data_IF_779049498206
#
_entry.id   IF_779049498206
#
_cell.length_a   1.000
_cell.length_b   1.000
_cell.length_c   1.000
_cell.angle_alpha   90.00
_cell.angle_beta   90.00
_cell.angle_gamma   90.00
#
_symmetry.space_group_name_H-M   'P 1'
#
loop_
_entity.id
_entity.type
_entity.pdbx_description
1 polymer ?
#
# COMPACT_ATOMS: atom_id res chain seq x y z
N UNK A 1 54.01 48.06 -43.75
CA UNK A 1 52.01 47.92 -43.34
C UNK A 1 51.73 46.78 -43.36
N UNK A 2 51.40 45.55 -42.13
CA UNK A 2 51.40 44.71 -41.72
C UNK A 2 49.81 44.64 -41.17
N UNK A 3 49.34 44.16 -42.43
CA UNK A 3 47.60 43.81 -41.87
C UNK A 3 47.14 42.95 -40.78
N UNK A 4 46.57 42.64 -39.89
CA UNK A 4 46.44 41.72 -39.04
C UNK A 4 44.51 41.16 -39.50
N UNK A 5 44.88 39.87 -39.58
CA UNK A 5 43.81 39.63 -40.19
C UNK A 5 42.91 39.26 -39.25
N UNK A 6 41.83 39.09 -38.59
CA UNK A 6 41.24 39.28 -37.28
C UNK A 6 40.07 37.70 -37.54
N UNK A 7 40.47 36.45 -37.66
CA UNK A 7 40.30 35.30 -37.21
C UNK A 7 38.93 35.05 -36.30
N UNK A 8 37.55 35.92 -36.73
CA UNK A 8 36.56 35.49 -35.42
C UNK A 8 36.35 34.05 -35.35
N UNK A 9 36.72 33.20 -34.67
CA UNK A 9 36.09 31.99 -34.46
C UNK A 9 34.78 31.95 -34.08
N UNK A 10 33.86 31.19 -34.56
CA UNK A 10 32.37 30.90 -34.54
C UNK A 10 32.34 29.48 -33.27
N UNK A 11 32.04 30.21 -32.25
CA UNK A 11 31.87 29.17 -30.95
C UNK A 11 30.70 28.33 -31.32
N UNK A 12 30.51 27.57 -32.16
CA UNK A 12 29.88 26.73 -31.90
C UNK A 12 29.23 25.75 -30.75
N UNK A 13 28.23 26.86 -30.45
CA UNK A 13 27.75 26.61 -28.77
C UNK A 13 26.38 25.11 -29.24
N UNK A 14 27.36 24.01 -29.18
CA UNK A 14 26.21 22.65 -29.15
C UNK A 14 25.29 23.13 -28.06
N UNK A 15 23.51 23.25 -28.82
CA UNK A 15 22.55 23.23 -28.18
C UNK A 15 22.81 21.32 -26.97
N UNK A 16 23.10 21.60 -25.86
CA UNK A 16 22.76 20.37 -25.44
C UNK A 16 21.02 19.50 -25.39
N UNK A 17 20.85 18.70 -26.01
CA UNK A 17 19.79 18.27 -26.25
C UNK A 17 18.92 18.89 -24.30
N UNK A 18 18.09 19.29 -24.24
CA UNK A 18 17.01 19.41 -23.13
C UNK A 18 16.78 18.07 -23.25
N UNK A 19 17.02 17.43 -22.59
CA UNK A 19 16.24 15.26 -22.09
C UNK A 19 15.26 16.53 -21.34
N UNK A 20 13.91 15.83 -22.63
CA UNK A 20 12.44 16.33 -21.66
C UNK A 20 12.74 15.58 -20.25
N UNK A 21 12.79 15.83 -19.19
CA UNK A 21 12.35 15.04 -17.71
C UNK A 21 11.30 13.91 -17.87
N UNK A 22 11.97 12.84 -17.97
CA UNK A 22 11.55 11.39 -18.33
C UNK A 22 10.19 11.36 -16.92
N UNK A 23 8.98 11.84 -17.41
CA UNK A 23 8.10 11.89 -16.29
C UNK A 23 7.99 10.17 -15.69
N UNK A 24 7.86 9.88 -14.50
CA UNK A 24 7.04 8.81 -14.10
C UNK A 24 6.25 8.05 -14.38
N UNK A 25 6.28 7.51 -14.68
CA UNK A 25 4.78 6.37 -15.26
C UNK A 25 4.60 5.29 -14.06
N UNK A 26 3.28 6.04 -13.45
CA UNK A 26 2.59 5.01 -12.31
C UNK A 26 1.53 4.42 -12.89
N UNK A 27 1.47 2.78 -11.82
CA UNK A 27 0.51 1.90 -12.50
C UNK A 27 -0.14 1.32 -10.77
N UNK A 28 -1.05 1.80 -11.18
CA UNK A 28 -1.97 0.97 -9.83
C UNK A 28 -3.02 -0.44 -10.35
N UNK A 29 -2.27 -1.41 -9.62
CA UNK A 29 -3.29 -2.45 -10.62
C UNK A 29 -3.80 -2.71 -9.03
N UNK A 30 -5.47 -3.10 -9.11
CA UNK A 30 -6.44 -3.75 -8.52
C UNK A 30 -5.95 -5.18 -9.18
N UNK A 31 -5.75 -6.51 -7.69
CA UNK A 31 -5.55 -7.55 -7.92
C UNK A 31 -6.78 -8.58 -7.38
N UNK A 32 -7.71 -8.66 -7.62
CA UNK A 32 -9.04 -9.55 -7.52
C UNK A 32 -9.59 -8.97 -6.89
N UNK A 33 -10.99 -9.56 -6.30
CA UNK A 33 -12.08 -8.80 -6.22
C UNK A 33 -11.79 -7.96 -5.22
N UNK A 34 -11.30 -8.09 -4.00
CA UNK A 34 -10.83 -7.04 -2.91
C UNK A 34 -10.03 -5.57 -3.79
N UNK A 35 -8.94 -6.32 -4.26
CA UNK A 35 -8.51 -4.64 -4.92
C UNK A 35 -9.02 -4.61 -5.79
N UNK A 36 -10.15 -4.72 -7.16
CA UNK A 36 -11.19 -4.25 -8.01
C UNK A 36 -11.96 -3.41 -6.98
N UNK A 37 -12.65 -3.93 -5.72
CA UNK A 37 -13.25 -2.70 -4.90
C UNK A 37 -12.73 -1.89 -4.80
N UNK A 38 -11.80 -1.94 -4.05
CA UNK A 38 -11.13 -0.96 -3.42
C UNK A 38 -10.86 0.37 -4.59
N UNK A 39 -10.25 -0.02 -5.73
CA UNK A 39 -9.77 0.83 -6.69
C UNK A 39 -11.44 1.96 -7.48
N UNK A 40 -12.22 0.67 -7.21
CA UNK A 40 -13.13 1.36 -7.46
C UNK A 40 -14.08 2.35 -6.86
N UNK A 41 -13.62 2.41 -5.48
CA UNK A 41 -14.10 3.66 -4.74
C UNK A 41 -12.91 4.82 -4.09
N UNK A 42 -12.05 4.42 -5.04
CA UNK A 42 -11.00 5.58 -4.97
C UNK A 42 -11.19 6.91 -5.56
N UNK A 43 -10.45 8.19 -4.81
CA UNK A 43 -10.93 9.30 -5.72
C UNK A 43 -9.46 9.59 -6.76
N UNK A 44 -10.17 8.83 -8.29
CA UNK A 44 -9.19 9.52 -9.15
C UNK A 44 -8.84 10.48 -9.78
N UNK A 45 -10.09 11.29 -9.36
CA UNK A 45 -9.79 12.29 -10.33
C UNK A 45 -9.03 13.74 -9.56
N UNK A 46 -8.14 13.18 -8.31
CA UNK A 46 -6.57 14.30 -7.63
C UNK A 46 -5.35 13.34 -8.03
N UNK A 47 -5.84 12.44 -9.08
CA UNK A 47 -4.57 12.06 -9.69
C UNK A 47 -4.43 11.33 -11.13
N UNK A 48 -4.85 12.62 -12.05
CA UNK A 48 -5.01 12.49 -13.45
C UNK A 48 -3.29 11.47 -14.18
N UNK A 49 -2.24 11.97 -13.59
CA UNK A 49 -1.28 11.13 -14.29
C UNK A 49 -1.07 9.22 -13.79
N UNK A 50 -1.68 9.18 -13.08
CA UNK A 50 -2.10 7.52 -12.59
C UNK A 50 -2.54 7.04 -13.19
N UNK A 51 -2.35 5.35 -13.91
CA UNK A 51 -2.93 4.39 -14.85
C UNK A 51 -3.32 3.75 -13.84
N UNK A 52 -4.84 2.97 -13.67
CA UNK A 52 -5.12 2.23 -12.92
C UNK A 52 -6.20 1.35 -13.83
N UNK A 53 -5.25 -0.24 -13.32
CA UNK A 53 -5.54 -1.11 -14.12
C UNK A 53 -6.30 -2.00 -13.01
N UNK A 54 -7.30 -2.91 -13.35
CA UNK A 54 -8.21 -4.21 -12.49
C UNK A 54 -7.79 -5.30 -12.72
N UNK A 55 -7.31 -6.23 -12.59
CA UNK A 55 -7.25 -7.42 -12.51
C UNK A 55 -7.60 -8.83 -11.81
N UNK A 56 -8.60 -9.32 -12.58
CA UNK A 56 -9.63 -10.38 -11.96
C UNK A 56 -9.59 -11.79 -12.95
N UNK A 57 -9.61 -13.28 -12.23
CA UNK A 57 -9.89 -14.06 -12.39
C UNK A 57 -11.75 -14.19 -12.61
N UNK A 58 -12.70 -13.49 -11.62
CA UNK A 58 -13.91 -13.57 -11.59
C UNK A 58 -14.42 -12.06 -12.65
N UNK A 59 -15.16 -12.72 -13.67
CA UNK A 59 -15.70 -11.61 -14.78
C UNK A 59 -16.86 -10.43 -14.29
N UNK A 60 -17.47 -11.13 -13.67
CA UNK A 60 -18.44 -9.85 -12.95
C UNK A 60 -18.12 -9.10 -12.07
N UNK A 61 -16.96 -9.59 -10.86
CA UNK A 61 -16.69 -8.66 -10.14
C UNK A 61 -15.41 -7.62 -10.86
N UNK A 62 -14.91 -8.20 -12.23
CA UNK A 62 -13.88 -7.36 -12.69
C UNK A 62 -14.83 -6.28 -13.81
N UNK A 63 -16.15 -6.40 -14.11
CA UNK A 63 -17.13 -5.95 -14.83
C UNK A 63 -17.68 -4.70 -13.73
N UNK A 64 -17.97 -5.08 -12.60
CA UNK A 64 -18.24 -3.92 -11.50
C UNK A 64 -16.83 -3.03 -11.49
N UNK A 65 -15.70 -3.47 -11.59
CA UNK A 65 -14.88 -2.63 -11.03
C UNK A 65 -15.01 -1.18 -12.01
N UNK A 66 -14.80 -0.14 -11.16
CA UNK A 66 -14.76 1.44 -11.86
C UNK A 66 -14.12 1.55 -12.52
N UNK A 67 -12.78 0.75 -13.02
CA UNK A 67 -11.67 1.36 -13.26
C UNK A 67 -11.54 1.14 -15.51
N UNK A 68 -10.98 1.94 -16.32
CA UNK A 68 -11.18 1.97 -17.66
C UNK A 68 -10.42 0.12 -18.14
N UNK A 69 -9.16 0.69 -17.51
CA UNK A 69 -8.44 -0.84 -18.06
C UNK A 69 -9.02 -1.92 -17.19
N UNK A 70 -8.87 -3.05 -17.67
CA UNK A 70 -9.24 -3.87 -17.28
C UNK A 70 -8.90 -4.99 -17.98
N UNK A 71 -8.21 -6.39 -17.61
CA UNK A 71 -7.48 -7.50 -17.37
C UNK A 71 -8.18 -8.91 -17.01
N UNK A 72 -9.25 -9.60 -17.59
CA UNK A 72 -9.55 -11.05 -16.86
C UNK A 72 -8.13 -11.79 -17.04
N UNK A 73 -8.27 -12.36 -16.15
CA UNK A 73 -7.17 -13.58 -16.36
C UNK A 73 -8.21 -15.01 -16.08
N UNK A 74 -7.63 -15.96 -16.84
CA UNK A 74 -8.09 -17.05 -16.64
C UNK A 74 -9.13 -17.65 -17.28
N UNK A 75 -10.01 -16.70 -18.39
CA UNK A 75 -10.62 -16.52 -19.14
C UNK A 75 -11.21 -18.08 -19.62
N UNK A 76 -10.06 -18.89 -20.01
CA UNK A 76 -10.06 -20.17 -21.02
C UNK A 76 -10.51 -21.16 -19.34
N UNK A 77 -9.86 -20.56 -18.44
CA UNK A 77 -9.64 -22.12 -17.37
C UNK A 77 -11.12 -21.67 -16.08
N UNK A 78 -11.15 -20.80 -16.02
CA UNK A 78 -12.39 -20.31 -15.03
C UNK A 78 -13.53 -20.11 -15.72
N UNK A 79 -13.67 -19.82 -16.59
CA UNK A 79 -14.90 -19.46 -17.31
C UNK A 79 -15.60 -18.07 -17.09
N UNK A 80 -14.86 -17.33 -16.05
CA UNK A 80 -14.88 -16.32 -15.75
C UNK A 80 -15.92 -16.33 -14.06
N UNK A 81 -15.92 -17.66 -13.48
CA UNK A 81 -16.22 -17.52 -12.12
C UNK A 81 -15.49 -17.89 -11.23
N UNK A 82 -14.16 -16.95 -11.62
CA UNK A 82 -13.03 -17.36 -10.72
C UNK A 82 -12.50 -18.44 -10.25
N UNK A 83 -11.44 -18.36 -9.50
CA UNK A 83 -10.61 -19.51 -8.69
C UNK A 83 -11.38 -19.93 -7.59
N UNK A 84 -12.65 -19.91 -6.67
CA UNK A 84 -13.46 -20.95 -5.58
C UNK A 84 -12.52 -20.46 -4.61
N UNK A 85 -11.60 -19.65 -4.31
CA UNK A 85 -10.50 -18.77 -3.24
C UNK A 85 -9.85 -19.75 -3.18
N UNK A 86 -9.06 -20.39 -4.06
CA UNK A 86 -7.81 -21.50 -4.30
C UNK A 86 -6.76 -21.01 -4.74
N UNK A 87 -5.50 -20.36 -3.94
CA UNK A 87 -4.72 -19.35 -4.07
C UNK A 87 -3.72 -19.98 -5.23
N UNK A 88 -3.76 -21.38 -5.24
CA UNK A 88 -3.00 -22.09 -6.04
C UNK A 88 -3.62 -21.97 -7.72
N UNK A 89 -4.84 -22.18 -7.46
CA UNK A 89 -5.29 -21.90 -8.57
C UNK A 89 -4.78 -20.35 -9.52
N UNK A 90 -5.10 -19.26 -8.68
CA UNK A 90 -4.77 -17.91 -9.07
C UNK A 90 -3.28 -17.63 -8.96
N UNK A 91 -2.51 -18.43 -8.30
CA UNK A 91 -0.80 -18.58 -9.04
C UNK A 91 -0.84 -19.30 -10.48
N UNK A 92 -1.69 -20.50 -10.84
CA UNK A 92 -1.28 -21.01 -12.03
C UNK A 92 -1.62 -20.29 -12.75
N UNK A 93 -3.27 -19.60 -12.84
CA UNK A 93 -3.51 -18.68 -13.89
C UNK A 93 -2.41 -17.61 -14.25
N UNK A 94 -2.18 -17.26 -13.08
CA UNK A 94 -0.88 -15.66 -13.31
C UNK A 94 0.32 -16.47 -14.21
N UNK A 95 0.82 -17.68 -14.02
CA UNK A 95 2.03 -18.02 -14.75
C UNK A 95 1.34 -18.49 -16.26
N UNK A 96 0.59 -18.88 -16.56
CA UNK A 96 -0.16 -19.43 -17.93
C UNK A 96 -0.08 -18.07 -18.52
N UNK A 97 -0.76 -16.51 -18.38
CA UNK A 97 -0.99 -15.30 -18.66
C UNK A 97 -0.01 -14.00 -19.00
N UNK A 98 1.35 -14.90 -18.33
CA UNK A 98 2.32 -13.73 -18.12
C UNK A 98 2.78 -12.92 -19.23
N UNK A 99 2.81 -13.11 -20.36
CA UNK A 99 2.96 -12.25 -21.50
C UNK A 99 2.07 -10.84 -21.12
N UNK A 100 0.44 -11.51 -21.04
CA UNK A 100 -0.80 -10.33 -21.32
C UNK A 100 -0.10 -9.18 -19.87
N UNK A 101 -0.11 -10.11 -18.78
CA UNK A 101 0.78 -9.02 -17.92
C UNK A 101 1.96 -8.40 -18.06
N UNK A 102 2.51 -9.28 -18.58
CA UNK A 102 3.86 -8.20 -18.96
C UNK A 102 3.41 -6.70 -19.81
N UNK A 103 2.71 -6.93 -20.60
CA UNK A 103 1.98 -6.36 -21.82
C UNK A 103 1.27 -4.83 -21.16
N UNK A 104 0.50 -5.53 -20.27
CA UNK A 104 -0.06 -4.35 -18.99
C UNK A 104 0.76 -3.50 -18.27
N UNK A 105 1.89 -4.40 -17.83
CA UNK A 105 3.00 -3.84 -17.25
C UNK A 105 4.04 -2.99 -17.66
N UNK A 106 3.95 -2.90 -19.20
CA UNK A 106 5.19 -2.43 -20.69
C UNK A 106 5.35 -0.44 -19.72
N UNK A 107 6.53 -0.46 -19.90
CA UNK A 107 6.65 1.02 -19.79
C UNK A 107 6.51 1.60 -18.32
N UNK A 108 6.26 0.82 -17.61
CA UNK A 108 6.03 1.29 -15.69
C UNK A 108 7.59 1.61 -14.94
N UNK A 109 7.21 2.51 -14.36
CA UNK A 109 8.60 2.90 -13.46
C UNK A 109 8.10 2.53 -12.25
N UNK A 110 7.35 2.66 -11.70
CA UNK A 110 6.17 2.63 -10.22
C UNK A 110 4.87 1.23 -10.29
N UNK A 111 4.79 0.81 -9.81
CA UNK A 111 3.78 -0.50 -9.72
C UNK A 111 3.22 -0.43 -8.34
N UNK A 112 1.92 0.36 -8.40
CA UNK A 112 1.19 -0.25 -6.92
C UNK A 112 0.72 -1.45 -7.02
N UNK A 113 0.78 -2.25 -6.35
CA UNK A 113 0.08 -3.69 -6.29
C UNK A 113 -1.09 -3.50 -5.21
N UNK A 114 -2.15 -3.53 -5.25
CA UNK A 114 -3.49 -3.73 -4.32
C UNK A 114 -4.55 -4.53 -4.39
N UNK A 115 -3.97 -5.34 -3.02
CA UNK A 115 -4.66 -6.80 -3.16
C UNK A 115 -5.32 -7.37 -1.72
N UNK A 116 -7.04 -7.90 -1.78
CA UNK A 116 -6.25 -8.75 -0.53
C UNK A 116 -6.61 -9.95 -0.85
N UNK A 117 -5.34 -10.02 0.55
CA UNK A 117 -5.24 -11.78 1.00
C UNK A 117 -6.32 -12.66 2.03
N UNK A 118 -5.92 -13.89 1.19
CA UNK A 118 -6.74 -15.21 2.35
C UNK A 118 -8.03 -15.48 1.17
N UNK A 119 -7.78 -15.28 -0.07
CA UNK A 119 -8.86 -15.96 -0.97
C UNK A 119 -8.06 -16.24 -2.11
N UNK A 120 -8.03 -16.71 -3.22
CA UNK A 120 -7.68 -17.48 -4.40
C UNK A 120 -7.20 -16.23 -5.35
N UNK A 121 -7.55 -15.41 -6.29
CA UNK A 121 -7.04 -14.27 -7.23
C UNK A 121 -5.91 -13.51 -6.45
N UNK A 122 -6.35 -12.50 -5.55
CA UNK A 122 -5.50 -11.89 -4.81
C UNK A 122 -4.22 -12.26 -4.34
N UNK A 123 -4.43 -13.54 -3.26
CA UNK A 123 -3.22 -14.45 -2.63
C UNK A 123 -2.21 -15.31 -3.72
N UNK A 124 -2.94 -15.47 -4.88
CA UNK A 124 -1.76 -16.62 -5.88
C UNK A 124 -1.20 -16.00 -6.56
N UNK A 125 -2.23 -15.04 -7.39
CA UNK A 125 -1.90 -13.94 -8.40
C UNK A 125 -0.64 -12.68 -8.25
N UNK A 126 -0.93 -11.99 -7.67
CA UNK A 126 -0.08 -11.06 -6.64
C UNK A 126 1.51 -11.44 -6.34
N UNK A 127 1.66 -12.38 -6.32
CA UNK A 127 3.09 -12.56 -6.40
C UNK A 127 4.21 -12.37 -7.28
N UNK A 128 2.99 -13.67 -8.30
CA UNK A 128 3.55 -13.60 -9.66
C UNK A 128 3.77 -12.13 -10.11
N UNK A 129 2.76 -11.53 -9.95
CA UNK A 129 2.50 -9.91 -10.80
C UNK A 129 3.24 -9.06 -10.32
N UNK A 130 4.12 -9.05 -9.10
CA UNK A 130 4.92 -8.19 -8.66
C UNK A 130 6.19 -8.64 -8.58
N UNK A 131 6.43 -10.07 -9.13
CA UNK A 131 7.86 -10.99 -9.83
C UNK A 131 8.01 -10.28 -11.17
N UNK A 132 7.22 -10.19 -11.89
CA UNK A 132 6.71 -9.76 -13.16
C UNK A 132 7.23 -7.83 -13.20
N UNK A 133 6.77 -7.78 -12.40
CA UNK A 133 7.23 -5.82 -12.61
C UNK A 133 8.68 -5.40 -11.80
N UNK A 134 8.62 -6.35 -11.29
CA UNK A 134 10.06 -6.33 -10.89
C UNK A 134 10.91 -6.91 -11.83
N UNK A 135 11.05 -7.76 -12.54
CA UNK A 135 11.65 -8.37 -13.80
C UNK A 135 12.26 -7.06 -14.56
N UNK A 136 10.98 -6.32 -14.91
CA UNK A 136 11.01 -5.53 -16.08
C UNK A 136 11.18 -4.27 -15.18
N UNK A 137 12.13 -4.13 -14.05
CA UNK A 137 12.73 -3.00 -13.76
C UNK A 137 11.55 -2.02 -13.12
N UNK A 138 10.39 -2.27 -12.71
CA UNK A 138 9.66 -1.28 -12.01
C UNK A 138 10.21 -1.39 -10.62
N UNK A 139 10.03 -0.60 -9.88
CA UNK A 139 9.65 0.07 -8.22
C UNK A 139 8.69 -0.96 -8.19
N UNK A 140 8.41 -1.94 -7.02
CA UNK A 140 7.37 -2.49 -6.58
C UNK A 140 6.74 -2.33 -5.32
N UNK A 141 5.60 -1.46 -5.34
CA UNK A 141 5.22 -1.12 -4.08
C UNK A 141 3.79 -1.84 -3.77
N UNK A 142 3.62 -2.83 -2.72
CA UNK A 142 2.19 -3.63 -2.26
C UNK A 142 1.33 -3.25 -1.37
N UNK A 143 0.17 -2.54 -1.06
CA UNK A 143 -0.69 -2.52 -0.39
C UNK A 143 -1.75 -3.29 0.04
N UNK A 144 -1.69 -4.15 0.53
CA UNK A 144 -2.38 -5.39 0.93
C UNK A 144 -3.33 -5.52 2.15
N UNK A 145 -4.26 -6.11 2.38
CA UNK A 145 -5.67 -5.68 3.20
C UNK A 145 -5.22 -7.63 3.72
N UNK A 146 -5.58 -7.66 5.00
CA UNK A 146 -6.01 -9.22 5.35
C UNK A 146 -6.94 -9.04 6.14
N UNK A 147 -7.46 -10.30 5.70
CA UNK A 147 -9.24 -10.79 6.49
C UNK A 147 -9.68 -10.59 7.70
N UNK A 148 -10.40 -9.95 8.15
CA UNK A 148 -10.94 -9.91 9.84
C UNK A 148 -10.59 -11.44 10.10
N UNK A 149 -10.51 -11.60 11.55
CA UNK A 149 -10.51 -12.89 12.25
C UNK A 149 -11.75 -13.37 12.40
N UNK A 150 -12.52 -12.87 12.15
CA UNK A 150 -14.04 -13.18 12.31
C UNK A 150 -14.27 -14.19 10.65
N UNK A 151 -13.60 -13.32 9.80
CA UNK A 151 -13.84 -14.37 8.26
C UNK A 151 -13.37 -15.78 8.29
N UNK A 152 -12.98 -16.77 9.84
CA UNK A 152 -13.05 -17.73 9.81
C UNK A 152 -11.23 -17.93 9.43
N UNK A 153 -11.01 -19.07 10.26
CA UNK A 153 -9.06 -19.36 10.68
C UNK A 153 -8.49 -19.56 9.22
N UNK A 154 -9.52 -20.63 8.47
CA UNK A 154 -8.92 -21.14 7.13
C UNK A 154 -8.38 -19.74 5.78
N UNK A 155 -9.36 -19.17 6.68
CA UNK A 155 -9.22 -17.73 5.42
C UNK A 155 -7.81 -16.51 6.19
N UNK A 156 -7.54 -16.84 7.67
CA UNK A 156 -6.61 -16.05 7.99
C UNK A 156 -5.61 -16.70 7.75
N UNK A 157 -5.52 -17.80 7.79
CA UNK A 157 -4.26 -18.72 7.60
C UNK A 157 -3.61 -18.55 6.01
N UNK A 158 -4.25 -18.87 5.04
CA UNK A 158 -4.59 -18.53 3.74
C UNK A 158 -3.81 -17.35 3.49
N UNK A 159 -4.05 -16.02 3.90
CA UNK A 159 -3.85 -14.68 3.76
C UNK A 159 -2.38 -14.70 4.48
N UNK A 160 -2.03 -15.20 5.60
CA UNK A 160 -1.13 -15.07 6.22
C UNK A 160 0.13 -15.65 5.37
N UNK A 161 0.12 -16.99 4.77
CA UNK A 161 1.10 -17.54 3.80
C UNK A 161 1.15 -16.87 2.50
N UNK A 162 0.27 -16.42 1.85
CA UNK A 162 0.20 -15.38 0.51
C UNK A 162 0.90 -13.61 1.08
N UNK A 163 0.78 -13.65 1.90
CA UNK A 163 1.44 -12.70 2.84
C UNK A 163 3.34 -12.50 2.16
N UNK A 164 3.77 -13.87 2.98
CA UNK A 164 5.00 -13.99 3.00
C UNK A 164 5.60 -14.12 1.88
N UNK A 165 4.49 -15.40 1.03
CA UNK A 165 5.21 -15.15 -0.54
C UNK A 165 5.26 -13.50 -1.45
N UNK A 166 4.20 -12.72 -0.90
CA UNK A 166 4.48 -11.74 -1.62
C UNK A 166 5.34 -10.36 -1.02
N UNK A 167 5.93 -11.12 0.19
CA UNK A 167 6.87 -9.89 0.93
C UNK A 167 7.99 -10.10 0.17
N UNK A 168 8.77 -11.74 -0.52
CA UNK A 168 9.60 -11.67 -0.97
C UNK A 168 9.31 -11.26 -2.76
N UNK A 169 8.37 -11.33 -3.48
CA UNK A 169 8.48 -10.72 -4.55
C UNK A 169 8.44 -9.07 -4.41
N UNK A 170 7.97 -8.07 -3.58
CA UNK A 170 8.11 -6.64 -3.68
C UNK A 170 9.02 -6.31 -3.06
N UNK A 171 9.61 -4.52 -3.67
CA UNK A 171 10.58 -4.05 -2.99
C UNK A 171 9.61 -3.29 -1.44
N UNK A 172 9.00 -2.80 -1.46
CA UNK A 172 8.03 -2.28 -0.13
C UNK A 172 6.83 -3.17 0.15
N UNK A 173 5.79 -3.27 1.33
CA UNK A 173 4.65 -3.93 1.50
C UNK A 173 4.38 -3.04 2.50
N UNK A 174 3.17 -2.56 2.81
CA UNK A 174 2.40 -1.79 3.49
C UNK A 174 1.39 -2.68 3.71
N UNK A 175 0.76 -3.75 4.66
CA UNK A 175 0.15 -4.37 5.21
C UNK A 175 -0.98 -3.88 6.33
N UNK A 176 -2.24 -3.80 5.90
CA UNK A 176 -3.28 -3.25 6.88
C UNK A 176 -4.25 -4.20 6.91
N UNK A 177 -3.76 -4.89 8.40
CA UNK A 177 -4.63 -5.68 9.44
C UNK A 177 -6.77 -5.09 9.45
N UNK A 178 -7.63 -5.69 8.81
CA UNK A 178 -8.65 -5.24 8.65
C UNK A 178 -9.06 -5.42 10.15
N UNK A 179 -8.67 -6.37 11.22
CA UNK A 179 -8.71 -6.20 12.71
C UNK A 179 -8.34 -4.60 13.21
N UNK A 180 -7.60 -3.96 12.95
CA UNK A 180 -7.23 -2.80 13.00
C UNK A 180 -8.20 -1.71 13.20
N UNK A 181 -8.83 -1.65 12.26
CA UNK A 181 -10.00 -1.00 12.19
C UNK A 181 -11.38 -0.93 13.18
N UNK A 182 -11.21 -2.31 13.15
CA UNK A 182 -12.22 -2.69 14.34
C UNK A 182 -11.80 -1.71 16.22
N UNK A 183 -10.66 -1.83 16.39
CA UNK A 183 -9.68 -1.31 17.12
C UNK A 183 -9.85 -0.12 17.63
N UNK A 184 -10.03 1.06 16.52
CA UNK A 184 -9.96 2.53 16.25
C UNK A 184 -11.50 3.00 15.88
N UNK A 185 -12.23 2.08 16.06
CA UNK A 185 -13.60 2.82 15.69
C UNK A 185 -14.46 2.92 17.26
N UNK A 186 -14.30 4.55 17.84
CA UNK A 186 -15.14 4.84 18.91
C UNK A 186 -16.68 4.65 18.78
N UNK A 187 -16.73 3.89 17.80
CA UNK A 187 -18.33 3.73 17.58
C UNK A 187 -18.23 2.67 16.95
N UNK A 188 -19.29 1.27 17.03
CA UNK A 188 -19.54 0.29 15.98
C UNK A 188 -19.73 0.73 14.61
N UNK A 189 -18.77 0.81 13.88
CA UNK A 189 -19.16 1.79 12.44
C UNK A 189 -19.59 0.37 11.32
N UNK A 190 -20.66 0.83 10.85
CA UNK A 190 -21.59 0.07 10.11
C UNK A 190 -20.12 -0.38 9.31
N UNK A 191 -20.80 -1.88 8.45
CA UNK A 191 -19.84 -2.31 7.25
C UNK A 191 -18.91 -1.23 6.31
N UNK A 192 -19.79 -0.89 5.83
CA UNK A 192 -19.98 0.24 5.15
C UNK A 192 -18.59 0.97 5.05
N UNK A 193 -18.99 1.80 6.41
CA UNK A 193 -17.92 2.94 6.96
C UNK A 193 -16.52 2.20 7.30
N UNK A 194 -16.86 0.89 7.72
CA UNK A 194 -15.52 0.56 7.98
C UNK A 194 -14.62 -0.13 7.06
N UNK A 195 -15.10 -0.38 6.09
CA UNK A 195 -14.34 -0.72 4.16
C UNK A 195 -13.67 0.75 3.99
N UNK A 196 -14.70 2.10 4.03
CA UNK A 196 -14.59 3.25 3.86
C UNK A 196 -13.41 3.77 4.10
N UNK A 197 -13.13 3.83 5.48
CA UNK A 197 -11.47 3.57 6.19
C UNK A 197 -10.62 3.31 5.77
N UNK A 198 -10.39 1.77 5.22
CA UNK A 198 -9.65 1.22 4.30
C UNK A 198 -9.44 2.06 2.78
N UNK A 199 -10.66 2.11 1.82
CA UNK A 199 -10.00 3.40 0.82
C UNK A 199 -9.59 4.46 1.32
N UNK A 200 -10.25 4.97 2.42
CA UNK A 200 -9.24 6.54 2.25
C UNK A 200 -8.03 6.52 2.82
N UNK A 201 -7.50 5.05 3.41
CA UNK A 201 -6.15 5.03 4.22
C UNK A 201 -5.42 5.05 2.83
N UNK A 202 -5.59 3.74 1.66
CA UNK A 202 -5.11 3.64 0.77
C UNK A 202 -5.35 5.13 -0.57
N UNK A 203 -6.03 5.77 -0.58
CA UNK A 203 -6.17 7.38 -1.54
C UNK A 203 -5.23 8.17 -0.46
N UNK A 204 -5.07 8.43 0.74
CA UNK A 204 -4.06 8.96 1.12
C UNK A 204 -2.49 8.70 0.49
N UNK A 205 -2.58 7.43 0.92
CA UNK A 205 -0.92 6.58 0.64
C UNK A 205 -0.30 6.67 -1.02
N UNK A 206 -1.53 6.48 -1.92
CA UNK A 206 -1.38 7.13 -3.26
C UNK A 206 -1.41 8.35 -3.31
N UNK A 207 -2.16 9.23 -2.82
CA UNK A 207 -1.64 10.80 -2.92
C UNK A 207 -0.50 11.36 -2.18
N UNK A 208 -0.01 10.68 -1.16
CA UNK A 208 1.14 10.96 -0.80
C UNK A 208 2.27 10.34 -1.42
N UNK A 209 2.61 9.34 -2.05
CA UNK A 209 3.44 8.91 -3.19
C UNK A 209 3.19 9.50 -4.65
N UNK A 210 2.19 10.04 -4.85
CA UNK A 210 1.43 10.68 -6.16
C UNK A 210 2.40 11.83 -6.52
N UNK A 211 1.92 12.78 -5.00
CA UNK A 211 2.00 14.26 -5.05
C UNK A 211 3.81 14.03 -4.93
N UNK A 212 4.29 13.27 -4.29
CA UNK A 212 6.26 13.35 -4.41
C UNK A 212 6.59 12.96 -5.21
N UNK A 213 6.49 12.26 -6.29
CA UNK A 213 6.65 11.54 -7.88
C UNK A 213 6.13 13.08 -8.84
N UNK A 214 4.88 13.36 -8.91
CA UNK A 214 4.35 14.41 -10.06
C UNK A 214 4.53 16.18 -9.73
N UNK A 215 4.55 16.15 -8.31
CA UNK A 215 5.10 17.68 -8.18
C UNK A 215 6.66 17.87 -7.78
N UNK A 216 7.30 18.70 -8.26
CA UNK A 216 8.64 19.09 -7.98
C UNK A 216 8.07 20.13 -6.68
N UNK A 217 9.15 19.80 -6.04
CA UNK A 217 9.20 21.12 -4.26
C UNK A 217 10.20 21.83 -5.12
N UNK A 218 10.34 22.50 -3.45
CA UNK A 218 11.43 23.51 -3.39
C UNK A 218 12.74 22.96 -3.52
N UNK A 219 13.16 22.12 -2.47
CA UNK A 219 13.47 20.37 -1.90
C UNK A 219 12.50 19.57 -2.70
N UNK A 220 13.02 19.42 -3.83
CA UNK A 220 12.51 18.35 -4.82
C UNK A 220 13.27 16.66 -4.57
N UNK A 221 12.41 16.00 -3.96
CA UNK A 221 13.06 14.25 -4.02
C UNK A 221 12.55 13.87 -5.61
N UNK A 222 13.90 13.59 -6.13
CA UNK A 222 13.67 12.62 -7.43
C UNK A 222 13.01 10.98 -7.28
N UNK A 223 12.85 10.60 -8.39
CA UNK A 223 12.47 9.65 -7.84
C UNK A 223 13.34 8.22 -7.63
N UNK A 224 14.84 8.56 -8.27
CA UNK A 224 15.60 8.00 -8.00
C UNK A 224 16.25 7.80 -6.31
N UNK A 225 15.69 8.86 -5.30
CA UNK A 225 15.89 8.99 -4.18
C UNK A 225 14.41 8.11 -3.53
N UNK A 226 13.27 8.09 -4.10
CA UNK A 226 12.25 7.25 -3.55
C UNK A 226 12.23 5.61 -3.72
N UNK A 227 13.32 5.67 -4.66
CA UNK A 227 13.52 4.30 -5.49
C UNK A 227 14.49 3.57 -4.25
N UNK A 228 15.52 4.11 -4.06
CA UNK A 228 16.54 3.60 -3.14
C UNK A 228 15.91 3.79 -1.97
N UNK A 229 15.03 4.60 -1.46
CA UNK A 229 14.08 4.37 -0.25
C UNK A 229 13.55 3.37 0.29
N UNK A 230 12.81 2.90 -1.06
CA UNK A 230 11.68 1.60 -0.60
C UNK A 230 12.56 0.38 -1.73
N UNK A 231 13.53 0.33 -2.17
CA UNK A 231 14.17 -0.74 -3.11
C UNK A 231 14.43 -1.78 -1.90
N UNK A 232 13.79 -2.93 -1.87
CA UNK A 232 14.06 -4.02 -1.24
C UNK A 232 14.12 -3.94 0.46
N UNK A 233 13.51 -2.35 0.65
CA UNK A 233 13.21 -2.37 2.52
C UNK A 233 12.01 -3.59 3.16
N UNK A 234 11.60 -3.83 2.28
CA UNK A 234 10.38 -5.09 2.80
C UNK A 234 9.33 -3.85 3.50
N UNK A 235 8.72 -4.59 4.91
CA UNK A 235 8.00 -3.50 5.17
C UNK A 235 7.62 -1.85 5.28
N UNK A 236 6.73 -1.57 4.99
CA UNK A 236 7.27 0.56 5.43
C UNK A 236 5.24 0.26 5.62
N UNK A 237 5.45 1.57 6.45
CA UNK A 237 4.44 2.27 6.41
C UNK A 237 4.23 3.65 6.16
N UNK A 238 3.14 3.69 5.68
CA UNK A 238 2.61 4.90 4.91
C UNK A 238 1.70 5.97 5.77
N UNK A 239 1.68 7.36 6.05
CA UNK A 239 1.05 8.11 6.82
C UNK A 239 0.94 9.48 6.64
N UNK A 240 -0.20 10.26 6.98
CA UNK A 240 -0.67 11.48 5.97
C UNK A 240 -1.13 12.29 7.41
N UNK A 241 -0.74 13.31 7.11
CA UNK A 241 -1.69 14.59 8.11
C UNK A 241 -2.03 15.84 7.38
N UNK A 242 -2.81 16.60 7.85
CA UNK A 242 -3.01 17.44 7.28
C UNK A 242 -3.57 18.59 8.35
N UNK A 243 -3.58 19.98 8.13
CA UNK A 243 -3.85 20.57 9.11
C UNK A 243 -4.07 22.04 8.81
N UNK A 244 -4.60 22.74 8.89
CA UNK A 244 -4.80 24.51 8.77
C UNK A 244 -4.93 25.42 9.78
N UNK A 245 -4.27 26.80 9.41
CA UNK A 245 -4.25 27.58 10.25
C UNK A 245 -2.77 27.93 11.07
N UNK A 246 -2.69 28.75 11.73
CA UNK A 246 -0.97 29.42 12.35
C UNK A 246 -0.21 28.26 12.46
N UNK A 247 -0.68 27.02 13.09
CA UNK A 247 0.50 25.57 13.55
C UNK A 247 0.07 25.06 12.69
N UNK A 248 -0.02 24.85 11.25
CA UNK A 248 -0.99 24.38 10.56
C UNK A 248 0.16 22.58 10.02
N UNK A 249 1.79 23.09 9.97
CA UNK A 249 2.61 22.53 9.71
C UNK A 249 2.90 21.21 11.44
N UNK A 250 2.54 22.28 12.36
CA UNK A 250 3.29 21.14 13.72
C UNK A 250 1.96 20.19 14.01
N UNK A 251 0.67 20.48 13.62
CA UNK A 251 -0.05 19.83 13.64
C UNK A 251 -0.56 18.30 12.65
N UNK A 252 -0.20 18.98 11.34
CA UNK A 252 -0.14 17.94 10.13
C UNK A 252 1.03 16.85 10.52
N UNK A 253 2.22 17.59 11.12
CA UNK A 253 3.01 16.77 11.77
C UNK A 253 3.06 15.65 12.60
N UNK A 254 2.11 16.23 13.67
CA UNK A 254 1.60 15.22 14.62
C UNK A 254 0.65 13.80 14.39
N UNK A 255 -0.75 14.91 13.63
CA UNK A 255 -1.31 13.69 12.26
C UNK A 255 -0.90 12.07 12.43
N UNK A 256 0.22 12.67 11.46
CA UNK A 256 1.01 11.97 10.56
C UNK A 256 1.95 10.73 11.52
N UNK A 257 2.70 11.49 12.80
CA UNK A 257 3.29 10.52 13.58
C UNK A 257 2.45 9.77 14.18
N UNK A 258 0.81 9.88 14.62
CA UNK A 258 -0.40 9.71 15.57
C UNK A 258 -1.32 8.76 14.10
N UNK A 259 -0.54 8.23 13.21
CA UNK A 259 -1.62 7.68 12.03
C UNK A 259 -2.29 6.59 12.43
N UNK A 260 -3.35 6.04 12.74
CA UNK A 260 -3.58 4.41 12.80
C UNK A 260 -2.89 3.56 12.80
N UNK A 261 -2.14 3.39 11.66
CA UNK A 261 -1.69 2.09 11.31
C UNK A 261 0.17 2.42 11.65
N UNK A 262 0.55 3.70 11.56
CA UNK A 262 2.11 3.96 11.77
C UNK A 262 2.28 3.58 13.55
N UNK A 263 2.84 2.84 13.53
CA UNK A 263 2.80 2.06 14.72
C UNK A 263 4.33 3.29 15.32
N UNK A 264 3.86 3.02 16.30
CA UNK A 264 5.20 4.51 17.27
C UNK A 264 6.63 3.62 17.31
N UNK A 265 6.57 1.95 17.64
CA UNK A 265 7.31 1.00 17.62
C UNK A 265 8.34 1.24 16.55
N UNK A 266 7.25 0.96 15.25
CA UNK A 266 7.98 1.00 13.71
C UNK A 266 8.84 2.18 13.29
N UNK A 267 8.12 3.29 13.73
CA UNK A 267 9.05 4.43 13.67
C UNK A 267 9.81 4.80 13.88
N UNK A 268 10.44 4.19 15.42
CA UNK A 268 11.40 4.11 16.07
C UNK A 268 12.10 3.07 15.57
N UNK A 269 11.99 2.09 14.92
CA UNK A 269 12.95 1.01 14.36
C UNK A 269 13.31 1.17 13.09
N UNK A 270 12.76 1.93 12.26
CA UNK A 270 13.10 2.31 11.10
C UNK A 270 14.07 2.56 10.63
N UNK A 271 14.44 2.02 9.58
CA UNK A 271 16.13 2.07 8.56
C UNK A 271 15.65 3.12 7.81
N UNK A 272 14.95 3.52 7.19
CA UNK A 272 14.95 4.53 6.84
C UNK A 272 13.38 5.68 6.79
N UNK A 273 13.29 6.91 6.82
CA UNK A 273 12.03 7.71 6.60
C UNK A 273 12.34 9.16 5.77
N UNK A 274 10.91 8.76 5.12
CA UNK A 274 11.09 9.86 3.94
C UNK A 274 9.65 10.61 4.59
N UNK A 275 10.28 12.37 4.88
CA UNK A 275 9.47 13.56 5.54
C UNK A 275 8.96 14.35 4.47
N UNK A 276 7.83 14.77 3.96
CA UNK A 276 7.54 15.64 2.81
C UNK A 276 6.60 16.63 3.15
N UNK A 277 6.72 17.89 3.66
CA UNK A 277 5.74 18.91 3.46
C UNK A 277 5.79 19.86 2.61
N UNK A 278 4.00 19.57 2.49
CA UNK A 278 3.88 20.67 1.34
C UNK A 278 2.51 22.01 1.38
N UNK A 279 2.69 23.09 1.41
CA UNK A 279 1.94 23.88 2.19
C UNK A 279 1.56 25.07 0.69
N UNK A 280 0.49 25.99 1.20
CA UNK A 280 0.52 27.36 0.63
C UNK A 280 2.03 28.15 0.02
N UNK A 281 1.83 29.62 0.06
CA UNK A 281 2.65 30.79 -0.40
C UNK A 281 3.24 30.94 0.82
N UNK A 282 2.72 30.64 1.99
CA UNK A 282 2.92 31.23 3.03
C UNK A 282 3.70 30.16 4.26
N UNK A 283 4.11 28.85 3.40
CA UNK A 283 4.62 27.63 4.23
C UNK A 283 6.38 28.33 4.93
N UNK A 284 6.62 28.59 5.99
CA UNK A 284 7.65 29.41 6.41
C UNK A 284 8.74 28.69 6.82
N UNK A 285 9.70 28.67 6.69
CA UNK A 285 11.10 28.01 7.22
C UNK A 285 10.80 27.19 8.19
N UNK A 286 10.47 28.16 9.58
CA UNK A 286 10.25 27.98 10.95
C UNK A 286 9.36 26.61 11.14
N UNK A 287 8.13 27.05 10.70
CA UNK A 287 6.78 25.96 10.03
C UNK A 287 7.83 24.43 9.72
N UNK A 288 7.99 24.43 8.64
CA UNK A 288 9.11 23.33 8.32
C UNK A 288 10.05 22.84 9.20
N UNK A 289 10.63 23.70 9.85
CA UNK A 289 11.66 23.10 11.11
C UNK A 289 10.81 22.18 12.00
N UNK A 290 9.88 23.33 12.39
CA UNK A 290 8.77 22.93 13.53
C UNK A 290 8.42 21.10 13.18
N UNK A 291 8.06 21.03 12.26
CA UNK A 291 6.71 20.14 11.58
C UNK A 291 8.58 18.69 11.76
N UNK A 292 9.24 19.12 11.04
CA UNK A 292 10.64 18.55 11.03
C UNK A 292 11.49 17.72 12.69
N UNK A 293 11.48 18.90 13.23
CA UNK A 293 11.49 18.21 14.77
C UNK A 293 10.10 17.36 15.59
N UNK A 294 9.39 17.32 15.39
CA UNK A 294 8.20 16.09 15.78
C UNK A 294 8.82 15.20 15.10
N UNK A 295 8.87 14.95 13.45
CA UNK A 295 9.31 13.91 13.02
C UNK A 295 10.86 13.01 13.16
N UNK A 296 11.27 13.92 13.92
CA UNK A 296 13.09 13.35 14.01
C UNK A 296 12.97 12.89 15.32
N UNK A 297 12.04 13.39 15.93
CA UNK A 297 11.96 12.99 17.83
C UNK A 297 11.34 11.71 17.93
N UNK A 298 10.18 10.86 16.80
CA UNK A 298 9.53 10.11 17.30
C UNK A 298 10.24 9.27 16.00
N UNK A 299 11.52 9.52 15.24
CA UNK A 299 11.55 8.32 14.63
C UNK A 299 13.41 8.42 15.16
N UNK A 300 13.47 6.68 14.06
CA UNK A 300 15.02 6.29 15.24
C UNK A 300 16.03 7.40 14.51
N UNK A 301 17.13 7.18 15.78
CA UNK A 301 18.34 8.31 15.60
C UNK A 301 19.21 7.77 14.31
N UNK A 302 19.25 6.50 14.02
CA UNK A 302 20.31 5.96 13.13
C UNK A 302 19.24 5.77 11.85
N UNK A 303 17.88 6.23 11.60
CA UNK A 303 17.13 6.50 10.39
C UNK A 303 17.98 7.12 9.15
N UNK A 304 17.96 6.76 8.39
CA UNK A 304 18.46 7.99 7.30
C UNK A 304 17.16 8.75 6.83
N UNK A 305 17.68 9.82 6.78
CA UNK A 305 16.41 10.82 6.89
C UNK A 305 16.29 11.75 5.54
N UNK A 306 15.27 11.36 4.67
CA UNK A 306 14.74 11.98 3.62
C UNK A 306 14.14 13.25 3.33
N UNK A 307 14.48 14.32 3.49
CA UNK A 307 12.95 15.18 3.08
C UNK A 307 13.01 15.84 2.23
N UNK A 308 11.70 16.32 1.66
CA UNK A 308 11.13 17.12 0.82
C UNK A 308 10.08 18.20 0.92
N UNK A 309 9.88 19.36 0.63
CA UNK A 309 9.53 20.38 1.01
C UNK A 309 9.14 21.06 -0.68
N UNK A 310 7.42 20.99 -0.79
CA UNK A 310 6.70 21.68 -1.62
C UNK A 310 6.00 22.53 -1.87
N UNK A 311 5.92 24.01 -2.85
CA UNK A 311 4.86 24.77 -2.47
C UNK A 311 3.95 24.85 -3.12
N UNK A 312 2.36 24.52 -3.00
CA UNK A 312 1.55 24.71 -4.14
C UNK A 312 -0.03 25.63 -3.97
N UNK A 313 0.41 26.53 -5.25
CA UNK A 313 -0.43 27.71 -4.94
C UNK A 313 -1.88 28.06 -5.11
N UNK A 314 -2.03 26.24 -5.27
CA UNK A 314 -3.62 25.97 -5.16
C UNK A 314 -4.28 25.99 -4.02
N UNK A 315 -3.35 25.33 -3.03
CA UNK A 315 -3.20 25.60 -1.73
C UNK A 315 -3.77 26.71 -0.64
N UNK A 316 -4.74 26.92 0.10
CA UNK A 316 -4.51 28.22 0.84
C UNK A 316 -5.09 27.85 2.66
N UNK A 317 -3.45 28.11 3.50
CA UNK A 317 -4.20 28.07 4.83
C UNK A 317 -3.79 26.51 5.19
N UNK A 318 -3.42 25.94 4.51
CA UNK A 318 -3.48 24.33 5.10
C UNK A 318 -2.13 23.70 4.65
N UNK A 319 -1.81 23.14 5.20
CA UNK A 319 0.05 22.11 5.52
C UNK A 319 -0.46 20.78 5.43
N UNK A 320 -0.10 19.66 3.87
CA UNK A 320 -0.35 18.40 4.77
C UNK A 320 1.72 17.79 4.53
N UNK A 321 1.54 17.17 5.55
CA UNK A 321 2.64 16.70 5.79
C UNK A 321 2.43 14.71 5.53
N UNK A 322 3.48 13.98 4.70
CA UNK A 322 3.51 13.08 4.38
C UNK A 322 4.68 12.50 4.57
N UNK A 323 4.34 11.15 5.23
CA UNK A 323 6.01 10.42 6.03
C UNK A 323 5.42 8.56 5.59
N UNK A 324 7.04 8.50 5.02
CA UNK A 324 7.07 7.03 5.04
C UNK A 324 7.99 6.60 5.22
N UNK A 325 7.56 5.66 6.18
CA UNK A 325 8.90 4.24 7.40
C UNK A 325 8.84 3.37 6.77
N UNK A 326 10.69 3.01 6.02
CA UNK A 326 10.66 1.76 5.56
C UNK A 326 11.92 1.09 6.51
N UNK A 327 11.79 -0.59 6.40
CA UNK A 327 13.02 -1.61 7.35
C UNK A 327 12.92 -1.45 8.51
N UNK A 328 11.75 -1.86 8.76
CA UNK A 328 10.88 -2.14 10.21
C UNK A 328 10.67 -3.67 10.00
N UNK A 329 11.29 -4.38 10.61
CA UNK A 329 10.60 -5.96 11.18
C UNK A 329 9.43 -5.78 12.33
N UNK A 330 8.37 -5.89 11.58
CA UNK A 330 7.67 -6.28 12.62
C UNK A 330 7.69 -7.40 13.06
N UNK A 331 8.08 -7.07 14.31
CA UNK A 331 7.95 -8.39 15.21
C UNK A 331 6.74 -8.73 15.94
N UNK A 332 6.43 -9.83 15.62
CA UNK A 332 5.12 -10.11 16.25
C UNK A 332 4.71 -9.88 17.56
N UNK A 333 5.60 -9.29 18.39
CA UNK A 333 5.31 -9.03 20.04
C UNK A 333 3.93 -8.87 20.31
N UNK A 334 3.37 -9.64 20.85
CA UNK A 334 2.42 -9.17 21.89
C UNK A 334 1.00 -9.30 21.63
N UNK A 335 0.75 -10.80 20.91
CA UNK A 335 -0.85 -11.58 21.59
C UNK A 335 -0.54 -12.26 21.56
N UNK A 336 -0.28 -11.83 23.31
CA UNK A 336 -0.79 -13.27 23.93
C UNK A 336 -2.15 -13.72 23.36
N UNK A 337 -2.18 -14.68 23.02
CA UNK A 337 -3.94 -15.50 22.78
C UNK A 337 -4.80 -14.68 24.11
N UNK A 338 -5.70 -13.94 23.55
CA UNK A 338 -6.66 -13.59 24.04
C UNK A 338 -7.05 -14.97 25.06
N UNK A 339 -7.24 -14.42 26.20
CA UNK A 339 -7.51 -15.32 27.48
C UNK A 339 -8.85 -16.50 26.95
N UNK A 340 -9.08 -17.98 26.11
CA UNK A 340 -9.22 -19.07 25.76
C UNK A 340 -10.78 -18.36 26.59
N UNK A 341 -11.90 -18.14 25.61
CA UNK A 341 -12.89 -17.87 26.44
C UNK A 341 -13.23 -18.62 26.98
N UNK A 342 -13.15 -18.49 28.61
CA UNK A 342 -14.09 -19.35 29.60
C UNK A 342 -15.37 -20.08 29.19
N UNK A 343 -14.57 -21.46 28.79
CA UNK A 343 -15.31 -23.19 28.33
C UNK A 343 -16.54 -22.17 29.73
N UNK A 344 -18.00 -22.20 29.32
CA UNK A 344 -18.92 -21.88 30.58
C UNK A 344 -19.01 -23.71 30.96
N UNK A 345 -18.42 -24.09 32.17
CA UNK A 345 -18.48 -24.67 32.54
C UNK A 345 -19.60 -25.28 32.67
N UNK A 346 -20.53 -25.70 31.83
CA UNK A 346 -22.26 -26.33 31.67
C UNK A 346 -21.79 -27.34 32.26
N UNK A 347 -22.19 -27.34 33.93
CA UNK A 347 -21.76 -28.52 34.80
C UNK A 347 -22.93 -29.54 34.12
N UNK A 348 -22.75 -30.12 33.36
CA UNK A 348 -23.10 -31.38 32.70
C UNK A 348 -22.28 -32.95 33.88
N UNK A 349 -22.79 -33.12 35.38
CA UNK A 349 -22.61 -34.14 35.44
C UNK A 349 -23.19 -34.92 35.20
N UNK A 350 -22.07 -36.26 34.27
CA UNK A 350 -22.34 -37.04 33.75
C UNK A 350 -22.56 -38.21 34.78
N UNK A 351 -23.85 -38.38 35.18
CA UNK A 351 -25.28 -39.29 35.32
C UNK A 351 -26.36 -39.04 34.80
N UNK A 352 -26.41 -39.47 33.43
CA UNK A 352 -27.71 -39.97 32.98
C UNK A 352 -27.83 -40.93 31.91
N UNK A 353 -27.43 -42.23 32.10
CA UNK A 353 -27.76 -43.78 31.03
C UNK A 353 -28.79 -43.63 30.21
N UNK A 354 -29.91 -42.59 30.39
CA UNK A 354 -31.19 -42.50 29.68
C UNK A 354 -30.42 -42.13 27.85
N UNK A 355 -29.27 -41.29 27.64
CA UNK A 355 -29.17 -41.04 26.38
C UNK A 355 -28.46 -41.44 25.08
N UNK A 356 -28.06 -43.16 25.86
CA UNK A 356 -27.71 -43.68 24.81
C UNK A 356 -28.74 -44.69 24.16
N UNK A 357 -28.95 -44.20 22.72
CA UNK A 357 -29.93 -45.56 22.28
C UNK A 357 -30.41 -46.92 22.63
N UNK A 358 -31.06 -47.00 22.52
CA UNK A 358 -31.51 -48.40 23.32
C UNK A 358 -30.62 -49.66 22.57
N UNK A 359 -30.24 -49.60 21.30
CA UNK A 359 -29.42 -50.56 20.46
C UNK A 359 -28.25 -50.63 20.75
N UNK A 360 -27.19 -49.69 21.30
CA UNK A 360 -26.21 -49.43 21.94
C UNK A 360 -25.86 -50.20 23.05
N UNK A 361 -26.95 -50.29 23.95
CA UNK A 361 -26.78 -50.92 25.35
C UNK A 361 -26.25 -52.62 25.57
N UNK A 362 -24.86 -52.46 25.17
CA UNK A 362 -25.01 -54.21 25.88
C UNK A 362 -25.25 -54.74 26.69
N UNK A 363 -26.12 -55.83 26.72
CA UNK A 363 -26.52 -56.73 27.53
C UNK A 363 -25.04 -57.34 28.52
N UNK A 364 -25.62 -56.71 29.65
CA UNK A 364 -24.68 -57.80 30.44
C UNK A 364 -25.37 -58.95 30.79
N UNK A 365 -25.13 -60.39 30.55
CA UNK A 365 -25.46 -61.01 31.22
C UNK A 365 -24.40 -61.68 32.73
#
# INVERSE_FOLDING_TARGET
MIEFDSGVSKSVTKSVPTTKSARVRIKVLGIGGAGCSILSRLNRGSLPKIEFVGLNTDRSSLERCGVEKKLQLGGGVTRGWGTGGDPEMGRQIALEEKDRIKETLYETDLVFLVSGLGKGTGTGASPIIAQLAKEMGSLTVGFVVLPFYFEGEKRVNVGKRGLQELEKSLDALMVVPNDVLLKNAQEDPSLKKGFGKIDGILDQVIQALGNLLLHPGLISLDFADIRALLQNKGRIQIAMGKASGGNAAQEAAKQAVSFPLLDKISLKKAQAVLFNIRGGKDLSLSQVEAATLIVKENSSSQAEFVFGASIDETISDEVVVALIAAGGKITEEGKKPAPSSKQLDLGIHASDELDIPTFLRKRKN
#
